data_IF_569992290270
#
_entry.id   IF_569992290270
#
_cell.length_a   1.000
_cell.length_b   1.000
_cell.length_c   1.000
_cell.angle_alpha   90.00
_cell.angle_beta   90.00
_cell.angle_gamma   90.00
#
_symmetry.space_group_name_H-M   'P 1'
#
loop_
_entity.id
_entity.type
_entity.pdbx_description
1 polymer ?
#
# COMPACT_ATOMS: atom_id res chain seq x y z
N UNK A 1 4.60 -62.92 51.46
CA UNK A 1 3.79 -61.87 51.44
C UNK A 1 3.53 -61.29 50.36
N UNK A 2 2.06 -61.96 50.06
CA UNK A 2 1.30 -61.24 49.08
C UNK A 2 0.30 -60.22 49.61
N UNK A 3 0.48 -59.01 49.16
CA UNK A 3 -0.61 -58.05 49.21
C UNK A 3 -0.62 -57.32 47.68
N UNK A 4 -1.27 -58.16 46.93
CA UNK A 4 -2.87 -57.29 46.65
C UNK A 4 -3.28 -55.74 45.96
N UNK A 5 -3.59 -55.54 44.95
CA UNK A 5 -4.59 -54.35 44.06
C UNK A 5 -5.36 -54.24 44.66
N UNK A 6 -5.82 -52.99 45.32
CA UNK A 6 -7.02 -52.40 45.35
C UNK A 6 -7.08 -51.48 44.37
N UNK A 7 -8.56 -51.61 42.93
CA UNK A 7 -8.81 -51.03 42.56
C UNK A 7 -9.69 -49.59 43.36
N UNK A 8 -9.63 -48.73 43.30
CA UNK A 8 -10.79 -47.62 44.04
C UNK A 8 -11.13 -47.30 42.38
N UNK A 9 -12.65 -47.49 42.56
CA UNK A 9 -13.97 -46.62 41.75
C UNK A 9 -13.76 -45.14 41.78
N UNK A 10 -13.93 -45.33 40.02
CA UNK A 10 -13.87 -43.70 39.82
C UNK A 10 -15.71 -43.24 39.71
N UNK A 11 -15.63 -42.56 40.47
CA UNK A 11 -17.67 -41.40 40.66
C UNK A 11 -17.57 -41.10 39.67
N UNK A 12 -18.82 -41.07 38.57
CA UNK A 12 -19.43 -40.49 37.58
C UNK A 12 -19.62 -39.49 38.66
N UNK A 13 -19.42 -38.38 38.03
CA UNK A 13 -20.14 -36.91 38.51
C UNK A 13 -19.24 -35.33 38.67
N UNK A 14 -18.23 -35.22 37.80
CA UNK A 14 -17.65 -33.69 37.55
C UNK A 14 -17.99 -33.73 35.99
N UNK A 15 -19.06 -33.21 35.39
CA UNK A 15 -19.41 -32.46 34.48
C UNK A 15 -18.40 -31.77 33.51
N UNK A 16 -17.99 -32.32 32.17
CA UNK A 16 -16.28 -31.40 32.09
C UNK A 16 -16.79 -30.27 30.98
N UNK A 17 -17.43 -29.40 31.85
CA UNK A 17 -18.29 -28.18 30.79
C UNK A 17 -17.34 -26.76 31.50
N UNK A 18 -15.95 -27.22 31.46
CA UNK A 18 -14.96 -26.18 32.28
C UNK A 18 -14.07 -25.68 31.18
N UNK A 19 -13.55 -26.80 30.22
CA UNK A 19 -12.74 -26.29 29.57
C UNK A 19 -12.35 -26.19 28.37
N UNK A 20 -13.31 -26.71 27.17
CA UNK A 20 -14.30 -26.71 25.91
C UNK A 20 -14.72 -24.92 25.92
N UNK A 21 -15.34 -24.55 26.66
CA UNK A 21 -16.21 -23.30 27.16
C UNK A 21 -15.19 -22.27 27.63
N UNK A 22 -14.11 -22.32 28.17
CA UNK A 22 -13.05 -21.28 28.59
C UNK A 22 -12.32 -21.24 27.12
N UNK A 23 -11.69 -21.69 26.59
CA UNK A 23 -11.04 -22.02 25.52
C UNK A 23 -11.43 -21.29 23.83
N UNK A 24 -12.95 -21.45 23.98
CA UNK A 24 -13.75 -20.91 22.88
C UNK A 24 -14.02 -19.79 23.17
N UNK A 25 -14.55 -19.21 24.52
CA UNK A 25 -14.57 -18.04 24.51
C UNK A 25 -13.30 -16.99 24.56
N UNK A 26 -12.28 -18.02 24.92
CA UNK A 26 -11.07 -16.92 24.46
C UNK A 26 -10.47 -16.89 23.06
N UNK A 27 -11.26 -18.01 22.17
CA UNK A 27 -10.69 -17.82 20.94
C UNK A 27 -12.00 -16.53 20.38
N UNK A 28 -13.13 -16.91 21.00
CA UNK A 28 -14.09 -15.46 20.11
C UNK A 28 -13.68 -14.36 20.52
N UNK A 29 -12.66 -13.92 21.82
CA UNK A 29 -12.54 -12.81 22.78
C UNK A 29 -11.30 -12.52 21.45
N UNK A 30 -10.31 -13.10 20.76
CA UNK A 30 -9.16 -13.08 20.44
C UNK A 30 -9.46 -12.82 18.91
N UNK A 31 -11.09 -13.32 18.36
CA UNK A 31 -11.04 -13.43 16.90
C UNK A 31 -12.31 -11.47 17.31
N UNK A 32 -12.87 -11.02 17.84
CA UNK A 32 -13.34 -9.97 18.18
C UNK A 32 -12.16 -8.70 18.31
N UNK A 33 -11.14 -9.08 18.90
CA UNK A 33 -9.53 -8.12 18.85
C UNK A 33 -9.08 -8.33 17.63
N UNK A 34 -8.94 -9.08 16.76
CA UNK A 34 -8.44 -9.24 15.84
C UNK A 34 -10.05 -8.53 14.34
N UNK A 35 -10.50 -8.26 14.61
CA UNK A 35 -11.92 -8.27 13.33
C UNK A 35 -12.03 -6.08 14.00
N UNK A 36 -11.31 -5.67 15.66
CA UNK A 36 -11.89 -4.69 15.84
C UNK A 36 -10.60 -3.65 15.11
N UNK A 37 -9.27 -4.40 15.38
CA UNK A 37 -8.09 -4.22 14.63
C UNK A 37 -7.82 -3.80 13.19
N UNK A 38 -8.50 -4.63 12.76
CA UNK A 38 -8.76 -4.88 11.08
C UNK A 38 -9.34 -3.24 10.81
N UNK A 39 -10.64 -3.16 11.28
CA UNK A 39 -12.08 -2.16 11.43
C UNK A 39 -11.01 -0.84 11.27
N UNK A 40 -10.29 -0.84 11.95
CA UNK A 40 -9.57 0.31 12.75
C UNK A 40 -8.61 0.95 11.42
N UNK A 41 -7.75 -0.48 11.33
CA UNK A 41 -7.12 -0.31 10.10
C UNK A 41 -7.93 0.55 9.12
N UNK A 42 -8.87 -0.31 8.03
CA UNK A 42 -9.00 0.32 7.58
C UNK A 42 -9.68 1.41 7.45
N UNK A 43 -10.14 2.12 8.52
CA UNK A 43 -10.73 3.23 8.93
C UNK A 43 -9.71 4.10 8.72
N UNK A 44 -8.69 3.90 9.51
CA UNK A 44 -7.28 4.96 9.28
C UNK A 44 -6.91 5.16 7.74
N UNK A 45 -6.86 4.54 7.30
CA UNK A 45 -5.98 4.18 5.64
C UNK A 45 -7.35 4.77 4.82
N UNK A 46 -8.28 4.51 4.90
CA UNK A 46 -9.38 4.91 4.44
C UNK A 46 -9.66 6.48 4.22
N UNK A 47 -9.17 7.22 6.31
CA UNK A 47 -9.24 8.13 6.09
C UNK A 47 -7.94 9.26 5.62
N UNK A 48 -6.89 8.90 5.42
CA UNK A 48 -5.64 8.79 4.84
C UNK A 48 -5.76 9.23 3.28
N UNK A 49 -6.50 8.14 2.37
CA UNK A 49 -6.56 8.36 1.63
C UNK A 49 -7.07 9.31 0.82
N UNK A 50 -8.11 10.24 1.10
CA UNK A 50 -8.71 11.14 1.12
C UNK A 50 -8.02 12.60 0.64
N UNK A 51 -6.54 12.23 1.89
CA UNK A 51 -5.75 13.59 1.58
C UNK A 51 -4.35 13.65 0.52
N UNK A 52 -4.47 14.50 0.05
CA UNK A 52 -3.43 14.72 -0.85
C UNK A 52 -2.21 14.98 -0.68
N UNK A 53 -1.78 14.51 0.38
CA UNK A 53 -0.39 14.31 0.81
C UNK A 53 0.11 13.09 1.53
N UNK A 54 -0.87 11.80 1.67
CA UNK A 54 -0.89 10.55 1.23
C UNK A 54 -0.33 9.61 0.18
N UNK A 55 0.52 9.05 -0.26
CA UNK A 55 0.71 8.60 -1.25
C UNK A 55 1.45 6.66 -1.49
N UNK A 56 0.22 6.38 -0.38
CA UNK A 56 0.26 5.03 -0.64
C UNK A 56 1.26 4.00 -0.15
N UNK A 57 1.56 3.27 -1.01
CA UNK A 57 2.54 2.02 -0.96
C UNK A 57 3.79 2.30 -1.44
N UNK A 58 3.84 3.94 -1.46
CA UNK A 58 5.53 4.27 -2.31
C UNK A 58 6.45 3.68 -1.81
N UNK A 59 7.49 3.06 -2.91
CA UNK A 59 8.57 2.82 -2.13
C UNK A 59 9.67 4.30 -1.97
N UNK A 60 10.83 4.06 -0.64
CA UNK A 60 11.42 5.07 0.07
C UNK A 60 11.85 5.56 -1.34
N UNK A 61 12.84 5.35 -1.71
CA UNK A 61 13.56 5.38 -3.54
C UNK A 61 12.87 6.76 -4.03
N UNK A 62 11.38 5.96 -4.52
CA UNK A 62 10.41 7.32 -5.15
C UNK A 62 10.45 8.55 -4.30
N UNK A 63 9.80 8.41 -2.85
CA UNK A 63 9.86 9.52 -1.69
C UNK A 63 11.06 10.73 -1.87
N UNK A 64 12.32 9.91 -1.53
CA UNK A 64 13.42 10.51 -1.84
C UNK A 64 13.44 11.67 -3.03
N UNK A 65 12.81 11.44 -4.16
CA UNK A 65 12.61 12.54 -5.31
C UNK A 65 11.72 13.44 -5.16
N UNK A 66 10.88 13.42 -4.16
CA UNK A 66 10.07 14.16 -4.15
C UNK A 66 9.93 15.33 -2.86
N UNK A 67 11.16 15.08 -1.74
CA UNK A 67 11.69 16.18 -1.01
C UNK A 67 12.34 16.61 -1.42
N UNK A 68 12.23 17.91 -1.32
CA UNK A 68 13.24 18.83 -2.03
C UNK A 68 13.59 19.81 -1.01
N UNK A 69 13.09 20.51 0.11
CA UNK A 69 13.22 21.23 0.95
C UNK A 69 13.34 20.62 2.36
N UNK A 70 13.75 21.40 2.74
CA UNK A 70 14.08 20.85 5.03
C UNK A 70 12.64 21.24 5.02
N UNK A 71 11.84 20.30 5.57
CA UNK A 71 10.30 20.54 5.98
C UNK A 71 9.15 20.08 5.52
N UNK A 72 9.78 19.73 4.01
CA UNK A 72 9.13 18.89 3.27
C UNK A 72 8.73 17.08 3.52
N UNK A 73 7.28 17.17 3.33
CA UNK A 73 6.95 16.04 4.17
C UNK A 73 5.63 14.81 3.49
N UNK A 74 5.38 13.45 3.70
CA UNK A 74 4.08 13.12 3.08
C UNK A 74 4.15 11.98 3.72
N UNK A 75 2.91 11.55 4.06
CA UNK A 75 2.62 10.20 4.47
C UNK A 75 2.47 9.22 3.58
N UNK A 76 3.22 7.86 3.77
CA UNK A 76 3.30 6.36 2.94
C UNK A 76 2.59 5.19 4.21
N UNK A 77 2.01 4.59 3.35
CA UNK A 77 2.22 3.24 4.18
C UNK A 77 3.46 2.34 4.28
N UNK A 78 3.74 1.96 5.33
CA UNK A 78 4.89 1.15 5.49
C UNK A 78 4.62 0.04 5.40
N UNK A 79 4.77 -1.24 4.49
CA UNK A 79 4.64 -3.00 4.27
C UNK A 79 4.76 -3.62 6.20
N UNK A 80 3.96 -4.55 6.04
CA UNK A 80 3.85 -5.45 7.14
C UNK A 80 5.74 -5.94 7.42
N UNK A 81 6.16 -5.36 8.72
CA UNK A 81 7.50 -6.37 8.72
C UNK A 81 7.55 -7.34 10.17
N UNK A 82 7.77 -8.40 9.26
CA UNK A 82 8.07 -9.79 10.27
C UNK A 82 6.55 -9.74 11.06
N UNK A 83 6.53 -9.62 12.47
CA UNK A 83 4.95 -9.84 13.03
C UNK A 83 4.37 -8.10 13.10
N UNK A 84 4.87 -7.09 12.47
CA UNK A 84 4.17 -5.90 12.77
C UNK A 84 2.79 -5.79 11.21
N UNK A 85 2.35 -5.49 12.13
CA UNK A 85 1.36 -4.67 11.03
C UNK A 85 1.67 -3.66 10.02
N UNK A 86 0.81 -3.71 8.82
CA UNK A 86 1.15 -1.97 7.95
C UNK A 86 1.10 -0.82 9.27
N UNK A 87 2.15 0.06 8.63
CA UNK A 87 1.69 0.87 9.40
C UNK A 87 1.53 2.43 8.57
N UNK A 88 1.00 3.49 8.99
CA UNK A 88 1.30 5.07 8.38
C UNK A 88 2.82 5.33 8.94
N UNK A 89 3.48 6.40 8.22
CA UNK A 89 4.54 6.40 8.81
C UNK A 89 4.71 8.16 8.08
N UNK A 90 4.96 8.94 8.23
CA UNK A 90 5.50 10.58 7.99
C UNK A 90 6.97 10.13 7.42
N UNK A 91 6.88 10.60 6.27
CA UNK A 91 8.24 10.36 5.83
C UNK A 91 8.70 12.20 5.15
N UNK A 92 9.78 12.50 5.86
CA UNK A 92 9.92 14.02 5.63
C UNK A 92 11.32 14.21 5.15
N UNK A 93 11.80 15.60 4.86
CA UNK A 93 12.98 16.07 4.84
C UNK A 93 13.64 17.04 5.93
N UNK A 94 14.88 16.58 6.44
CA UNK A 94 15.36 17.40 7.45
C UNK A 94 16.72 17.56 7.63
N UNK A 95 17.81 18.65 7.59
CA UNK A 95 19.02 18.64 8.17
C UNK A 95 19.64 17.67 6.20
N UNK A 96 19.42 18.27 5.64
CA UNK A 96 19.64 17.39 4.03
C UNK A 96 19.24 16.08 3.70
N UNK A 97 18.82 15.51 5.14
CA UNK A 97 18.26 13.98 4.75
C UNK A 97 16.82 13.84 5.13
N UNK A 98 16.43 12.64 4.48
CA UNK A 98 15.40 11.81 4.46
C UNK A 98 15.17 10.81 5.26
N UNK A 99 14.29 11.25 6.18
CA UNK A 99 14.00 10.28 6.93
C UNK A 99 12.58 9.60 7.44
N UNK A 100 12.15 8.30 7.79
CA UNK A 100 10.89 8.11 8.22
C UNK A 100 10.55 8.10 9.89
N UNK A 101 9.33 7.75 10.34
CA UNK A 101 9.00 8.73 11.40
C UNK A 101 7.69 7.75 11.71
N UNK A 102 7.70 6.57 11.86
CA UNK A 102 6.45 5.87 12.22
C UNK A 102 5.16 6.24 12.66
N UNK A 103 4.20 6.53 12.61
CA UNK A 103 2.77 7.07 13.20
C UNK A 103 2.65 5.68 14.42
N UNK A 104 2.87 6.04 15.68
CA UNK A 104 2.89 5.12 16.92
C UNK A 104 1.66 5.24 17.07
N UNK A 105 0.31 3.80 16.76
CA UNK A 105 -0.72 3.40 17.68
C UNK A 105 -0.21 3.04 19.41
N UNK A 106 -1.40 3.84 19.99
CA UNK A 106 -0.99 3.56 21.40
C UNK A 106 -2.79 3.13 21.83
N UNK A 107 -3.02 1.84 22.97
CA UNK A 107 -4.49 2.21 23.46
C UNK A 107 -4.07 2.16 24.68
N UNK A 108 -4.90 2.66 25.54
CA UNK A 108 -5.62 3.75 26.73
C UNK A 108 -7.03 3.36 27.34
N UNK A 109 -7.59 3.01 28.04
CA UNK A 109 -8.81 2.43 29.00
C UNK A 109 -9.50 2.34 27.52
N UNK A 110 -9.53 1.49 26.41
CA UNK A 110 -9.84 1.04 25.23
C UNK A 110 -10.47 2.01 24.46
N UNK A 111 -9.42 3.08 24.07
CA UNK A 111 -9.44 4.31 23.21
C UNK A 111 -7.99 3.88 22.83
N UNK A 112 -8.20 4.44 21.01
CA UNK A 112 -6.94 4.43 20.23
C UNK A 112 -6.48 5.41 20.12
N UNK A 113 -5.24 5.91 20.03
CA UNK A 113 -4.75 7.07 19.68
C UNK A 113 -2.89 6.74 19.00
N UNK A 114 -2.87 8.04 18.57
CA UNK A 114 -1.99 7.83 17.74
C UNK A 114 -0.56 8.80 18.37
N UNK A 115 0.32 8.65 17.87
CA UNK A 115 1.40 9.88 18.63
C UNK A 115 2.51 9.59 17.04
N UNK A 116 3.05 10.73 17.04
CA UNK A 116 4.83 10.93 16.21
C UNK A 116 5.78 11.07 17.46
N UNK A 117 5.65 11.27 18.51
CA UNK A 117 6.79 12.07 19.17
C UNK A 117 6.80 11.56 20.53
N UNK A 118 5.33 10.45 20.78
CA UNK A 118 5.03 10.07 22.23
C UNK A 118 4.79 10.44 23.46
N UNK A 119 4.47 12.17 22.67
CA UNK A 119 3.68 13.00 24.22
C UNK A 119 2.53 13.33 23.53
N UNK A 120 2.29 13.89 22.27
CA UNK A 120 1.07 14.51 21.69
C UNK A 120 0.41 13.40 20.75
N UNK A 121 -0.85 13.54 21.28
CA UNK A 121 -1.84 11.92 21.01
C UNK A 121 -2.95 12.41 20.12
N UNK A 122 -3.49 11.97 19.12
CA UNK A 122 -4.61 12.33 18.57
C UNK A 122 -5.60 10.83 18.19
N UNK A 123 -6.74 10.67 18.27
CA UNK A 123 -7.65 10.00 18.18
C UNK A 123 -7.59 9.22 16.49
N UNK A 124 -7.19 10.13 15.65
CA UNK A 124 -6.67 9.91 14.26
C UNK A 124 -5.92 10.06 13.77
N UNK A 125 -5.05 9.65 12.61
CA UNK A 125 -3.49 10.22 12.09
C UNK A 125 -3.88 11.06 11.26
N UNK A 126 -4.62 11.82 10.55
CA UNK A 126 -5.08 12.79 10.07
C UNK A 126 -4.68 14.11 10.66
N UNK A 127 -5.31 13.76 11.50
CA UNK A 127 -5.40 15.35 12.86
C UNK A 127 -4.13 15.19 13.91
N UNK A 128 -3.55 13.94 13.64
CA UNK A 128 -2.42 13.67 14.45
C UNK A 128 -1.21 15.18 13.51
N UNK A 129 -1.41 14.95 12.47
CA UNK A 129 -0.59 15.38 11.20
C UNK A 129 -0.79 17.01 11.00
N UNK A 130 -1.83 16.94 11.16
CA UNK A 130 -2.62 18.62 11.18
C UNK A 130 -1.80 19.46 12.34
N UNK A 131 -1.84 18.44 13.15
CA UNK A 131 -1.38 19.64 14.71
C UNK A 131 0.23 19.49 14.62
N UNK A 132 0.94 18.63 14.28
CA UNK A 132 2.06 18.77 14.23
C UNK A 132 2.37 20.03 13.09
N UNK A 133 2.24 19.67 11.83
CA UNK A 133 2.46 20.45 10.89
C UNK A 133 1.93 22.33 11.69
N UNK A 134 0.43 22.49 12.11
CA UNK A 134 -0.18 23.86 12.63
C UNK A 134 0.86 24.37 13.58
N UNK A 135 0.91 23.33 14.74
CA UNK A 135 1.49 23.77 16.17
C UNK A 135 3.30 24.05 15.51
N UNK A 136 3.91 23.67 14.64
CA UNK A 136 5.46 23.95 14.64
C UNK A 136 5.93 23.03 15.67
N UNK A 137 5.45 22.28 15.87
CA UNK A 137 5.66 20.78 16.92
C UNK A 137 6.71 19.55 16.55
N UNK A 138 7.88 19.72 16.70
CA UNK A 138 8.90 18.73 15.92
C UNK A 138 8.70 17.70 16.40
N UNK A 139 8.92 17.08 15.72
CA UNK A 139 9.05 14.91 15.58
C UNK A 139 10.30 14.59 16.19
N UNK A 140 10.40 14.20 16.74
CA UNK A 140 12.47 13.36 16.50
C UNK A 140 13.43 14.57 17.30
N UNK A 141 14.33 14.36 16.06
CA UNK A 141 15.76 15.33 16.90
C UNK A 141 15.41 17.24 16.47
N UNK A 142 14.53 17.14 15.90
CA UNK A 142 13.90 18.66 15.19
C UNK A 142 12.88 18.63 14.28
N UNK A 143 12.86 17.65 13.43
CA UNK A 143 12.08 17.49 12.20
C UNK A 143 10.61 18.35 12.77
N UNK A 144 10.71 19.44 11.96
CA UNK A 144 9.00 20.40 11.58
C UNK A 144 8.67 19.87 10.46
N UNK A 145 6.85 19.74 10.28
CA UNK A 145 5.93 19.39 9.23
C UNK A 145 5.89 20.86 8.65
N UNK A 146 6.48 21.18 7.52
CA UNK A 146 6.27 22.36 7.10
C UNK A 146 5.52 22.29 5.89
N UNK A 147 5.65 21.49 5.04
CA UNK A 147 5.63 21.65 3.70
C UNK A 147 5.04 20.21 3.44
N UNK A 148 3.85 20.04 3.20
CA UNK A 148 3.01 18.61 2.38
C UNK A 148 3.60 18.57 1.04
N UNK A 149 4.23 17.47 0.50
CA UNK A 149 3.70 17.31 -0.58
C UNK A 149 3.20 16.47 -1.36
N UNK A 150 2.15 17.08 -2.23
CA UNK A 150 0.86 16.10 -2.74
C UNK A 150 1.41 15.04 -3.41
N UNK A 151 0.07 14.17 -3.78
CA UNK A 151 0.62 13.02 -5.13
C UNK A 151 0.55 13.64 -6.11
N UNK A 152 1.24 12.92 -7.18
CA UNK A 152 1.42 13.30 -8.00
C UNK A 152 0.77 13.28 -9.54
N UNK A 153 0.88 13.79 -10.75
CA UNK A 153 -0.05 13.69 -11.70
C UNK A 153 0.23 12.33 -12.27
N UNK A 154 1.43 11.38 -11.93
CA UNK A 154 1.24 10.41 -11.76
C UNK A 154 0.82 8.94 -11.41
N UNK A 155 0.43 9.13 -10.16
CA UNK A 155 -0.54 8.53 -9.09
C UNK A 155 -1.86 8.62 -9.40
N UNK A 156 -2.18 7.63 -10.40
CA UNK A 156 -3.04 7.18 -10.42
C UNK A 156 -4.31 6.53 -9.85
N UNK A 157 -5.67 7.02 -9.73
CA UNK A 157 -6.51 6.43 -8.15
C UNK A 157 -7.39 5.37 -9.13
N UNK A 158 -7.32 4.17 -8.85
CA UNK A 158 -8.10 2.95 -9.25
C UNK A 158 -9.70 3.48 -9.97
N UNK A 159 -10.21 4.77 -9.73
CA UNK A 159 -11.51 5.03 -10.44
C UNK A 159 -11.54 5.32 -11.37
N UNK A 160 -10.13 6.15 -12.15
CA UNK A 160 -9.58 6.64 -13.56
C UNK A 160 -9.64 5.43 -14.44
N UNK A 161 -9.42 4.14 -13.72
CA UNK A 161 -8.94 3.35 -14.93
C UNK A 161 -9.34 2.33 -15.02
N UNK A 162 -10.42 1.66 -16.17
CA UNK A 162 -11.17 -0.17 -15.88
C UNK A 162 -10.45 -0.79 -17.08
N UNK A 163 -9.68 -1.77 -16.27
CA UNK A 163 -9.61 -2.96 -17.09
C UNK A 163 -10.54 -3.67 -17.79
N UNK A 164 -10.64 -3.80 -19.16
CA UNK A 164 -11.39 -4.80 -20.04
C UNK A 164 -11.29 -5.99 -20.44
N UNK A 165 -10.33 -6.14 -21.19
CA UNK A 165 -9.60 -7.91 -21.54
C UNK A 165 -8.40 -7.89 -21.62
N UNK A 166 -7.98 -9.12 -21.30
CA UNK A 166 -6.49 -9.36 -21.19
C UNK A 166 -5.91 -9.36 -23.27
N UNK A 167 -4.95 -8.54 -23.21
CA UNK A 167 -4.44 -8.55 -24.30
C UNK A 167 -3.27 -9.61 -24.54
N UNK A 168 -2.39 -9.66 -23.59
CA UNK A 168 -0.85 -10.41 -23.24
C UNK A 168 -0.91 -11.48 -21.66
N UNK A 169 -0.12 -12.30 -21.53
CA UNK A 169 0.60 -12.65 -20.68
C UNK A 169 1.82 -12.88 -20.71
N UNK A 170 2.82 -13.38 -19.80
CA UNK A 170 4.36 -13.85 -20.08
C UNK A 170 4.59 -13.42 -19.06
N UNK A 171 6.24 -13.67 -18.87
CA UNK A 171 6.88 -13.79 -17.94
C UNK A 171 7.22 -12.57 -17.21
N UNK A 172 6.79 -11.79 -17.96
CA UNK A 172 6.62 -10.14 -17.28
C UNK A 172 5.28 -9.96 -16.64
N UNK A 173 4.24 -10.63 -16.45
CA UNK A 173 2.92 -10.49 -16.28
C UNK A 173 1.94 -10.25 -16.99
N UNK A 174 1.03 -9.55 -16.62
CA UNK A 174 -0.57 -9.95 -17.97
C UNK A 174 -0.49 -8.48 -17.96
N UNK A 175 -1.04 -8.20 -19.48
CA UNK A 175 -1.23 -6.96 -20.29
C UNK A 175 -2.94 -6.82 -20.41
N UNK A 176 -3.38 -5.89 -20.06
CA UNK A 176 -4.81 -5.88 -20.10
C UNK A 176 -4.54 -4.97 -21.24
N UNK A 177 -5.95 -4.32 -21.76
CA UNK A 177 -6.69 -3.43 -22.82
C UNK A 177 -7.86 -2.82 -21.52
N UNK A 178 -7.90 -1.44 -21.92
CA UNK A 178 -8.80 -1.05 -20.85
C UNK A 178 -8.98 0.69 -21.25
N UNK A 179 -9.55 1.17 -20.45
CA UNK A 179 -9.69 2.76 -20.58
C UNK A 179 -9.35 3.64 -19.94
N UNK A 180 -9.13 4.46 -19.76
CA UNK A 180 -8.69 5.63 -18.76
C UNK A 180 -9.42 6.89 -19.01
N UNK A 181 -9.93 7.51 -17.79
CA UNK A 181 -10.98 8.85 -17.41
C UNK A 181 -9.57 10.01 -16.82
N UNK A 182 -9.11 10.83 -17.52
CA UNK A 182 -8.52 11.89 -16.85
C UNK A 182 -9.01 12.71 -16.22
N UNK A 183 -10.18 13.47 -16.47
CA UNK A 183 -10.58 13.86 -15.79
C UNK A 183 -12.55 14.05 -16.29
N UNK A 184 -13.35 14.59 -15.74
CA UNK A 184 -14.64 13.96 -16.02
C UNK A 184 -15.07 14.39 -17.52
N UNK A 185 -14.37 15.93 -17.51
CA UNK A 185 -14.71 16.82 -18.97
C UNK A 185 -14.02 16.30 -20.39
N UNK A 186 -13.44 15.24 -20.24
CA UNK A 186 -12.78 15.00 -21.56
C UNK A 186 -13.25 12.97 -21.59
N UNK A 187 -13.29 12.82 -23.04
CA UNK A 187 -13.65 11.33 -23.20
C UNK A 187 -12.60 10.12 -22.90
N UNK A 188 -13.34 9.16 -22.32
CA UNK A 188 -12.59 8.11 -22.10
C UNK A 188 -11.51 7.72 -23.15
N UNK A 189 -9.89 7.27 -23.32
CA UNK A 189 -9.66 7.17 -24.42
C UNK A 189 -8.54 5.39 -23.91
N UNK A 190 -8.38 4.65 -24.85
CA UNK A 190 -8.03 3.29 -24.77
C UNK A 190 -6.27 3.21 -23.68
N UNK A 191 -6.38 2.57 -23.15
CA UNK A 191 -5.12 2.42 -22.35
C UNK A 191 -4.62 0.66 -22.99
N UNK A 192 -3.33 0.45 -22.50
CA UNK A 192 -2.18 -0.79 -22.13
C UNK A 192 -1.93 -0.25 -20.79
N UNK A 193 -2.85 -2.00 -19.92
CA UNK A 193 -2.48 -1.81 -18.41
C UNK A 193 -1.24 -2.80 -17.98
N UNK A 194 -0.54 -2.30 -17.57
CA UNK A 194 0.29 -3.99 -17.26
C UNK A 194 0.19 -4.17 -15.71
N UNK A 195 -0.01 -5.51 -15.26
CA UNK A 195 -0.17 -6.08 -14.22
C UNK A 195 0.43 -6.69 -13.65
N UNK A 196 1.24 -7.69 -12.26
CA UNK A 196 2.32 -8.00 -11.98
C UNK A 196 1.26 -8.39 -10.48
N UNK A 197 0.69 -9.78 -10.89
CA UNK A 197 0.29 -10.40 -9.59
C UNK A 197 1.32 -10.47 -8.23
N UNK A 198 1.21 -9.51 -7.32
CA UNK A 198 1.91 -9.86 -5.98
C UNK A 198 1.44 -10.89 -5.04
N UNK A 199 2.17 -11.52 -4.25
CA UNK A 199 1.71 -12.35 -3.27
C UNK A 199 2.93 -12.32 -2.13
N UNK A 200 2.89 -13.17 -1.25
CA UNK A 200 3.91 -12.87 0.18
C UNK A 200 5.18 -13.59 -0.52
N UNK A 201 5.77 -14.66 -1.97
CA UNK A 201 7.09 -15.09 -2.38
C UNK A 201 7.54 -14.32 -3.24
N UNK A 202 6.87 -13.56 -4.09
CA UNK A 202 6.95 -12.51 -5.28
C UNK A 202 7.00 -11.08 -4.90
N UNK A 203 7.29 -10.83 -3.36
CA UNK A 203 7.83 -9.20 -3.54
C UNK A 203 8.34 -8.80 -4.14
N UNK A 204 9.49 -9.06 -4.80
CA UNK A 204 10.96 -8.60 -5.22
C UNK A 204 10.18 -7.84 -6.84
N UNK A 205 9.16 -8.79 -7.09
CA UNK A 205 8.18 -8.15 -8.97
C UNK A 205 8.05 -6.49 -8.48
N UNK A 206 7.34 -5.86 -7.51
CA UNK A 206 6.93 -4.99 -6.72
C UNK A 206 8.38 -4.09 -7.08
N UNK A 207 9.42 -4.33 -6.65
CA UNK A 207 10.13 -3.22 -6.72
C UNK A 207 10.84 -3.12 -8.23
N UNK A 208 10.82 -4.20 -9.10
CA UNK A 208 10.97 -4.38 -10.29
C UNK A 208 10.24 -3.64 -11.26
N UNK A 209 8.31 -3.31 -10.67
CA UNK A 209 7.85 -2.89 -11.05
C UNK A 209 8.05 -1.30 -11.03
N UNK A 210 8.26 -0.96 -9.82
CA UNK A 210 8.42 -0.01 -9.09
C UNK A 210 10.03 1.24 -10.19
N UNK A 211 10.39 -0.06 -10.31
CA UNK A 211 11.77 0.68 -11.15
C UNK A 211 11.44 0.46 -12.46
N UNK A 212 10.40 -0.48 -13.12
CA UNK A 212 9.97 0.14 -14.61
C UNK A 212 9.31 1.70 -14.85
N UNK A 213 8.18 1.82 -13.66
CA UNK A 213 7.88 3.10 -13.78
C UNK A 213 8.40 4.03 -13.80
N UNK A 214 9.75 4.33 -12.83
CA UNK A 214 10.54 5.13 -12.43
C UNK A 214 11.60 5.31 -13.82
N UNK A 215 11.62 4.38 -14.92
CA UNK A 215 12.01 4.36 -16.00
C UNK A 215 11.31 5.14 -16.85
N UNK A 216 10.55 4.49 -16.98
CA UNK A 216 9.63 5.07 -17.87
C UNK A 216 8.90 6.94 -17.39
N UNK A 217 9.10 7.04 -16.30
CA UNK A 217 8.27 8.50 -15.71
C UNK A 217 9.58 9.63 -16.49
N UNK A 218 11.06 8.97 -16.66
CA UNK A 218 12.16 10.36 -17.11
C UNK A 218 12.21 10.16 -18.34
N UNK A 219 11.48 9.49 -19.55
CA UNK A 219 11.09 9.35 -20.59
C UNK A 219 10.18 10.27 -21.78
N UNK A 220 9.52 11.12 -20.33
CA UNK A 220 8.35 11.99 -20.50
C UNK A 220 8.63 13.80 -21.57
N UNK A 221 10.06 13.92 -20.78
CA UNK A 221 10.75 15.06 -21.17
C UNK A 221 11.71 15.55 -22.04
N UNK A 222 11.64 14.44 -23.52
CA UNK A 222 12.91 14.46 -24.67
C UNK A 222 11.55 14.53 -25.77
N UNK A 223 11.77 15.51 -26.40
CA UNK A 223 10.54 16.05 -27.68
C UNK A 223 10.75 15.23 -28.68
N UNK A 224 11.24 13.59 -28.90
CA UNK A 224 11.55 13.08 -29.94
C UNK A 224 11.35 11.62 -29.49
N UNK A 225 10.48 11.31 -28.77
CA UNK A 225 10.52 9.50 -28.29
C UNK A 225 9.20 9.26 -28.54
N UNK A 226 8.52 9.47 -30.25
CA UNK A 226 8.04 9.02 -30.77
C UNK A 226 7.79 7.63 -30.86
N UNK A 227 9.04 6.85 -30.92
CA UNK A 227 9.15 5.60 -31.02
C UNK A 227 9.07 4.56 -29.54
N UNK A 228 8.78 5.31 -28.56
CA UNK A 228 8.57 4.70 -27.29
C UNK A 228 7.03 4.80 -26.50
N UNK A 229 6.79 3.90 -26.00
CA UNK A 229 5.54 4.07 -25.66
C UNK A 229 5.19 5.04 -24.34
N UNK A 230 4.04 5.70 -24.94
CA UNK A 230 3.78 7.30 -23.98
C UNK A 230 3.05 6.02 -22.50
N UNK A 231 3.92 6.90 -21.36
CA UNK A 231 3.43 6.30 -19.78
C UNK A 231 2.73 7.29 -18.96
N UNK A 232 1.58 7.13 -18.80
CA UNK A 232 0.38 7.67 -17.85
C UNK A 232 0.34 7.76 -16.27
N UNK A 233 0.57 7.02 -15.92
CA UNK A 233 0.93 7.13 -14.68
C UNK A 233 0.92 4.94 -13.88
N UNK A 234 0.81 5.61 -12.66
CA UNK A 234 0.74 3.80 -11.81
C UNK A 234 -0.47 4.13 -10.48
N UNK A 235 -1.34 3.12 -10.79
CA UNK A 235 -2.24 3.05 -9.64
C UNK A 235 -1.97 1.80 -8.71
N UNK A 236 -1.67 2.27 -7.79
CA UNK A 236 -1.89 1.28 -6.46
C UNK A 236 -3.05 1.25 -5.55
N UNK A 237 -3.49 -0.31 -5.87
CA UNK A 237 -4.27 -1.04 -4.58
C UNK A 237 -3.88 -1.28 -3.29
N UNK A 238 -4.18 -1.16 -2.67
CA UNK A 238 -4.79 -1.69 -1.10
C UNK A 238 -4.21 -2.95 -0.48
N UNK A 239 -4.28 -3.66 -1.62
CA UNK A 239 -4.26 -5.32 -1.45
C UNK A 239 -2.44 -5.36 -1.80
N UNK A 240 -1.91 -4.67 -2.64
CA UNK A 240 -0.33 -4.86 -2.79
C UNK A 240 -0.30 -4.79 -4.51
N UNK A 241 -1.29 -4.55 -5.20
CA UNK A 241 -1.63 -5.06 -6.88
C UNK A 241 -0.98 -3.23 -7.06
N UNK A 242 0.03 -3.43 -7.52
CA UNK A 242 -0.05 -2.32 -8.55
C UNK A 242 -0.24 -2.40 -10.07
N UNK A 243 -0.53 -1.15 -10.72
CA UNK A 243 -0.72 -1.29 -11.85
C UNK A 243 -0.06 -0.29 -13.39
N UNK A 244 0.74 -0.30 -14.56
CA UNK A 244 1.24 0.44 -15.06
C UNK A 244 0.27 0.83 -15.93
N UNK A 245 -0.22 1.99 -16.27
CA UNK A 245 -1.11 2.82 -17.35
C UNK A 245 -0.39 3.06 -18.31
N UNK A 246 -0.39 2.75 -19.57
CA UNK A 246 0.40 3.40 -20.58
C UNK A 246 -0.50 3.00 -21.69
N UNK A 247 0.23 4.19 -22.66
CA UNK A 247 -0.32 4.40 -24.45
C UNK A 247 -0.67 2.78 -24.96
N UNK A 248 -2.13 2.54 -25.67
CA UNK A 248 -2.03 1.65 -26.27
C UNK A 248 -2.01 1.71 -27.56
N UNK A 249 -0.90 0.51 -28.36
CA UNK A 249 -0.35 0.23 -29.42
C UNK A 249 -1.34 -0.66 -30.27
N UNK A 250 -2.26 -0.05 -31.21
CA UNK A 250 -2.46 -1.19 -32.17
C UNK A 250 -1.91 -1.51 -33.12
N UNK A 251 -2.18 -2.76 -33.32
CA UNK A 251 -1.38 -3.66 -34.54
C UNK A 251 -0.47 -4.94 -33.68
N UNK A 252 -0.50 -4.87 -32.51
CA UNK A 252 0.36 -5.95 -31.09
C UNK A 252 1.78 -5.61 -31.47
N UNK A 253 2.35 -7.33 -30.87
CA UNK A 253 3.45 -6.85 -31.25
C UNK A 253 4.52 -7.25 -32.57
N UNK A 254 5.20 -6.19 -32.94
CA UNK A 254 6.39 -6.10 -33.92
C UNK A 254 6.67 -7.47 -34.19
N UNK A 255 6.93 -8.95 -33.52
CA UNK A 255 6.91 -10.41 -33.71
C UNK A 255 5.72 -10.94 -34.52
N UNK A 256 4.46 -10.71 -33.85
CA UNK A 256 3.30 -11.13 -34.16
C UNK A 256 2.86 -10.38 -35.92
N UNK A 257 3.25 -8.92 -36.18
CA UNK A 257 3.12 -8.45 -37.49
C UNK A 257 3.92 -9.24 -38.33
N UNK A 258 5.43 -8.95 -37.81
CA UNK A 258 6.66 -9.76 -38.95
C UNK A 258 5.95 -11.03 -39.24
N UNK A 259 5.80 -12.14 -38.15
CA UNK A 259 5.35 -13.37 -38.45
C UNK A 259 3.88 -13.51 -39.42
N UNK A 260 2.82 -12.66 -39.77
CA UNK A 260 1.88 -12.64 -40.53
C UNK A 260 1.93 -11.74 -41.82
N UNK A 261 3.11 -10.54 -41.81
CA UNK A 261 3.60 -10.33 -42.95
C UNK A 261 4.56 -10.94 -43.72
N UNK A 262 4.86 -12.30 -43.64
CA UNK A 262 5.88 -12.91 -44.49
C UNK A 262 6.05 -13.44 -45.55
N UNK A 263 4.74 -12.79 -46.47
CA UNK A 263 4.47 -13.25 -47.90
C UNK A 263 4.87 -11.55 -48.32
N UNK A 264 5.39 -11.13 -48.05
CA UNK A 264 5.52 -10.01 -49.13
C UNK A 264 7.62 -9.42 -48.91
N UNK A 265 7.84 -10.03 -50.07
CA UNK A 265 9.17 -9.88 -50.79
C UNK A 265 9.91 -11.65 -51.39
#
# INVERSE_FOLDING_TARGET
MKVSRKNVEVEPGVTNVGKNDFMDAYDDKLASEAVDSLQLQIKDFGDLEKEEWYHGCLPFEDIVGLLHNDGDFLIRELEPEGDRQAMACVTGKWDGKVRDYPVHQMTCNKEHFYTLDGTNKCNDIVNLVKFHHSSQIPVGDKFTLRQPVCKQPWELTSEKVKMITKIGSGAYGEVWQGVMHENPNKPAFDVAIKVKKINAENKALMDEMYKEARLMRQYKHKYEARNVVSFYGVVQKGNGNVMIVMEFINGGSLKEHLKKTKDVC
#
